data_IF_555223997927
#
_entry.id   IF_555223997927
#
_cell.length_a   1.000
_cell.length_b   1.000
_cell.length_c   1.000
_cell.angle_alpha   90.00
_cell.angle_beta   90.00
_cell.angle_gamma   90.00
#
_symmetry.space_group_name_H-M   'P 1'
#
loop_
_entity.id
_entity.type
_entity.pdbx_description
1 polymer ?
#
# COMPACT_ATOMS: atom_id res chain seq x y z
N UNK A 1 9.74 -10.82 25.14
CA UNK A 1 9.37 -9.48 24.40
C UNK A 1 10.57 -8.77 23.81
N UNK A 2 11.11 -9.89 22.84
CA UNK A 2 12.23 -9.36 22.15
C UNK A 2 11.85 -9.66 20.67
N UNK A 3 12.13 -8.34 19.41
CA UNK A 3 12.32 -6.86 19.82
C UNK A 3 11.97 -6.37 18.62
N UNK A 4 10.72 -5.74 18.70
CA UNK A 4 10.06 -4.60 17.93
C UNK A 4 11.09 -3.76 16.93
N UNK A 5 11.80 -3.57 18.01
CA UNK A 5 13.13 -1.85 17.42
C UNK A 5 13.94 -3.00 16.44
N UNK A 6 14.36 -4.14 16.31
CA UNK A 6 15.57 -5.34 15.55
C UNK A 6 14.88 -5.07 13.88
N UNK A 7 13.15 -5.86 14.31
CA UNK A 7 13.07 -5.89 13.30
C UNK A 7 12.66 -4.54 12.59
N UNK A 8 12.40 -3.64 13.12
CA UNK A 8 12.60 -2.02 12.53
C UNK A 8 13.90 -1.66 11.75
N UNK A 9 14.84 -1.91 12.51
CA UNK A 9 16.50 -1.87 12.12
C UNK A 9 16.92 -2.53 10.86
N UNK A 10 16.44 -4.03 10.91
CA UNK A 10 16.48 -4.90 9.99
C UNK A 10 16.06 -4.37 8.45
N UNK A 11 14.81 -4.29 8.55
CA UNK A 11 14.16 -3.85 7.55
C UNK A 11 14.87 -1.99 6.78
N UNK A 12 15.22 -1.33 7.67
CA UNK A 12 15.76 -0.23 7.62
C UNK A 12 16.81 -0.10 7.03
N UNK A 13 17.92 -1.56 7.57
CA UNK A 13 19.07 -1.89 6.61
C UNK A 13 19.19 -2.36 6.08
N UNK A 14 18.27 -3.43 5.14
CA UNK A 14 17.94 -3.83 3.96
C UNK A 14 17.56 -2.90 2.51
N UNK A 15 16.67 -1.80 3.50
CA UNK A 15 16.30 -0.83 2.20
C UNK A 15 17.51 0.04 1.82
N UNK A 16 18.36 0.10 2.67
CA UNK A 16 19.65 1.01 2.41
C UNK A 16 20.57 0.28 1.93
N UNK A 17 20.58 -1.19 1.38
CA UNK A 17 21.66 -2.22 0.99
C UNK A 17 20.82 -1.94 -0.48
N UNK A 18 19.57 -1.73 -0.74
CA UNK A 18 18.66 -2.23 -2.23
C UNK A 18 19.30 -0.52 -2.88
N UNK A 19 19.13 0.56 -1.86
CA UNK A 19 18.96 1.76 -2.73
C UNK A 19 20.57 1.74 -3.10
N UNK A 20 21.72 1.71 -2.35
CA UNK A 20 23.33 1.72 -2.90
C UNK A 20 23.06 0.70 -4.11
N UNK A 21 22.26 -0.26 -4.34
CA UNK A 21 23.05 -1.28 -5.17
C UNK A 21 22.28 -0.65 -6.62
N UNK A 22 20.51 0.28 -6.25
CA UNK A 22 20.16 0.90 -7.42
C UNK A 22 21.10 1.92 -8.47
N UNK A 23 22.07 2.88 -7.16
CA UNK A 23 22.84 3.68 -7.07
C UNK A 23 23.59 2.93 -8.02
N UNK A 24 24.65 2.22 -7.77
CA UNK A 24 25.60 1.67 -8.47
C UNK A 24 25.65 1.12 -9.83
N UNK A 25 23.85 0.49 -10.12
CA UNK A 25 23.72 0.57 -11.36
C UNK A 25 23.76 1.56 -12.07
N UNK A 26 23.40 3.06 -11.38
CA UNK A 26 22.81 4.26 -12.11
C UNK A 26 24.01 4.64 -12.66
N UNK A 27 25.67 4.79 -11.78
CA UNK A 27 26.22 5.23 -12.02
C UNK A 27 27.58 4.58 -12.99
N UNK A 28 27.17 2.85 -12.99
CA UNK A 28 27.75 2.48 -14.51
C UNK A 28 27.58 3.22 -15.61
N UNK A 29 28.75 4.06 -16.30
CA UNK A 29 28.64 4.92 -17.45
C UNK A 29 27.77 3.65 -18.51
N UNK A 30 27.57 4.36 -19.92
CA UNK A 30 26.42 3.57 -20.64
C UNK A 30 27.84 3.27 -21.36
N UNK A 31 27.62 1.52 -21.32
CA UNK A 31 28.63 1.08 -22.61
C UNK A 31 28.77 1.63 -23.90
N UNK A 32 30.03 2.83 -24.65
CA UNK A 32 30.51 3.15 -25.21
C UNK A 32 30.36 2.18 -26.36
N UNK A 33 29.47 1.80 -27.33
CA UNK A 33 29.60 0.44 -28.21
C UNK A 33 31.25 0.84 -28.66
N UNK A 34 31.78 -0.29 -28.34
CA UNK A 34 32.81 -0.73 -28.98
C UNK A 34 33.25 -0.77 -30.35
N UNK A 35 32.29 -1.21 -31.05
CA UNK A 35 31.80 -1.42 -32.42
C UNK A 35 31.61 0.54 -33.31
N UNK A 36 31.49 1.18 -32.66
CA UNK A 36 31.85 2.53 -33.34
C UNK A 36 33.17 2.63 -33.00
N UNK A 37 33.90 2.86 -31.87
CA UNK A 37 35.40 2.36 -32.26
C UNK A 37 36.42 1.96 -33.17
N UNK A 38 36.01 0.79 -33.40
CA UNK A 38 36.59 0.09 -34.21
C UNK A 38 36.11 0.64 -35.22
N UNK A 39 35.14 0.95 -36.30
CA UNK A 39 34.83 1.53 -37.37
C UNK A 39 35.40 2.68 -37.39
N UNK A 40 35.58 3.65 -36.76
CA UNK A 40 36.83 5.04 -37.25
C UNK A 40 37.79 4.64 -37.33
N UNK A 41 38.75 3.43 -36.65
CA UNK A 41 40.17 3.06 -36.10
C UNK A 41 40.18 2.07 -37.85
N UNK A 42 39.22 1.60 -38.34
CA UNK A 42 39.28 0.80 -39.88
C UNK A 42 39.48 1.80 -40.67
N UNK A 43 38.43 3.04 -40.67
CA UNK A 43 38.08 4.18 -41.69
C UNK A 43 39.89 5.08 -42.04
N UNK A 44 40.20 5.74 -40.65
CA UNK A 44 41.65 6.19 -40.62
C UNK A 44 42.77 5.29 -41.51
N UNK A 45 43.12 4.04 -41.14
CA UNK A 45 43.60 3.24 -41.54
C UNK A 45 43.51 3.08 -42.93
N UNK A 46 42.60 2.75 -43.73
CA UNK A 46 42.09 2.94 -45.07
C UNK A 46 42.88 4.25 -45.65
N UNK A 47 42.55 5.59 -45.37
CA UNK A 47 43.02 6.53 -45.38
C UNK A 47 44.61 6.17 -45.21
N UNK A 48 45.39 6.16 -44.28
CA UNK A 48 46.65 5.78 -44.11
C UNK A 48 47.08 5.34 -45.17
N UNK A 49 46.49 3.90 -45.77
CA UNK A 49 47.39 3.35 -47.07
C UNK A 49 46.42 3.38 -47.87
N UNK A 50 45.89 4.49 -48.53
CA UNK A 50 45.49 4.96 -49.81
C UNK A 50 46.80 6.72 -49.76
N UNK A 51 46.73 6.85 -48.64
CA UNK A 51 47.86 8.01 -48.99
C UNK A 51 49.32 7.38 -49.38
N UNK A 52 49.58 6.16 -48.62
CA UNK A 52 50.94 5.83 -48.69
C UNK A 52 50.63 4.99 -50.38
N UNK A 53 50.10 4.43 -51.08
CA UNK A 53 49.55 4.47 -52.31
C UNK A 53 50.33 5.44 -53.02
N UNK A 54 49.98 6.59 -52.86
CA UNK A 54 49.90 7.99 -53.45
C UNK A 54 50.96 8.35 -53.39
N UNK A 55 51.73 8.03 -52.17
CA UNK A 55 52.99 8.69 -52.06
C UNK A 55 54.32 7.45 -53.42
N UNK A 56 53.88 6.21 -53.24
CA UNK A 56 54.77 5.15 -53.92
C UNK A 56 54.41 5.76 -55.23
N UNK A 57 52.85 5.80 -56.25
CA UNK A 57 52.74 6.13 -57.52
C UNK A 57 53.42 7.94 -57.95
N UNK A 58 53.44 8.81 -57.31
CA UNK A 58 54.20 9.96 -57.02
C UNK A 58 55.71 9.96 -57.30
N UNK A 59 56.17 8.98 -56.80
CA UNK A 59 57.83 8.42 -56.60
C UNK A 59 57.88 7.81 -57.88
N UNK A 60 56.74 6.64 -58.23
CA UNK A 60 56.78 6.31 -59.65
C UNK A 60 57.00 7.12 -61.01
N UNK A 61 56.31 8.06 -60.54
CA UNK A 61 56.26 8.95 -61.55
C UNK A 61 57.54 9.49 -61.91
N UNK A 62 58.14 10.48 -60.70
CA UNK A 62 58.97 11.06 -60.47
C UNK A 62 60.24 10.03 -61.12
N UNK A 63 60.57 9.08 -61.24
CA UNK A 63 61.61 8.15 -61.45
C UNK A 63 61.44 7.91 -62.93
N UNK A 64 60.32 7.36 -63.47
CA UNK A 64 60.34 7.56 -65.13
C UNK A 64 60.25 8.71 -65.50
N UNK A 65 59.53 10.05 -65.22
CA UNK A 65 59.94 11.52 -65.75
C UNK A 65 61.66 11.66 -65.71
N UNK A 66 62.72 11.04 -64.81
CA UNK A 66 64.19 11.06 -64.73
C UNK A 66 64.45 10.61 -65.64
N UNK A 67 64.25 9.30 -65.97
CA UNK A 67 64.13 8.16 -66.79
C UNK A 67 64.31 8.76 -68.37
N UNK A 68 63.44 9.12 -68.47
CA UNK A 68 62.62 10.09 -69.93
C UNK A 68 63.48 11.32 -69.80
N UNK A 69 63.86 12.09 -69.23
CA UNK A 69 64.60 13.57 -69.23
C UNK A 69 65.52 12.26 -69.55
N UNK A 70 66.66 11.70 -69.11
CA UNK A 70 67.81 11.19 -69.49
C UNK A 70 67.78 10.34 -70.91
N UNK A 71 67.37 9.88 -71.12
CA UNK A 71 67.10 9.28 -72.40
C UNK A 71 67.13 10.44 -73.89
N UNK A 72 66.25 11.76 -73.25
CA UNK A 72 65.99 12.83 -74.36
C UNK A 72 67.36 13.91 -74.30
N UNK A 73 68.25 13.50 -72.87
CA UNK A 73 69.66 14.24 -73.05
C UNK A 73 70.76 13.36 -73.59
N UNK A 74 70.73 12.16 -74.21
CA UNK A 74 71.43 11.33 -75.04
C UNK A 74 71.89 12.08 -75.80
N UNK A 75 73.19 12.40 -76.09
CA UNK A 75 73.78 13.51 -77.83
C UNK A 75 73.74 12.06 -79.04
N UNK A 76 73.27 12.35 -79.98
CA UNK A 76 73.52 11.84 -80.96
C UNK A 76 74.75 11.42 -81.50
N UNK A 77 75.52 10.75 -80.51
CA UNK A 77 77.21 10.57 -81.02
C UNK A 77 76.83 9.24 -82.05
N UNK A 78 77.65 9.80 -82.95
CA UNK A 78 77.72 9.44 -84.13
C UNK A 78 78.09 8.31 -85.16
N UNK A 79 77.37 7.15 -85.14
CA UNK A 79 77.57 5.67 -85.83
C UNK A 79 76.51 5.24 -86.89
N UNK A 80 76.78 4.46 -87.68
CA UNK A 80 75.69 4.61 -88.77
C UNK A 80 74.79 3.04 -88.42
N UNK A 81 74.90 2.78 -86.87
CA UNK A 81 74.05 1.42 -86.44
C UNK A 81 72.85 2.36 -85.57
N UNK A 82 73.00 3.99 -86.08
CA UNK A 82 71.99 5.12 -85.15
C UNK A 82 70.11 4.44 -85.76
N UNK A 83 70.16 3.90 -86.83
CA UNK A 83 68.41 3.55 -87.12
C UNK A 83 67.91 3.06 -86.52
N UNK A 84 68.22 1.70 -85.96
CA UNK A 84 68.18 0.98 -84.61
C UNK A 84 67.74 1.16 -83.43
N UNK A 85 69.01 1.52 -82.54
CA UNK A 85 69.10 2.58 -81.71
C UNK A 85 68.15 3.32 -81.49
N UNK A 86 67.80 4.94 -82.39
CA UNK A 86 67.17 5.84 -82.56
C UNK A 86 65.14 5.03 -82.69
N UNK A 87 65.19 4.03 -83.53
CA UNK A 87 64.10 3.38 -83.56
C UNK A 87 63.81 2.54 -81.73
N UNK A 88 64.58 2.07 -81.45
CA UNK A 88 64.44 1.29 -80.47
C UNK A 88 63.98 2.18 -78.73
N UNK A 89 64.79 3.37 -79.19
CA UNK A 89 64.63 4.69 -78.32
C UNK A 89 63.43 5.25 -78.39
N UNK A 90 62.75 5.21 -79.50
CA UNK A 90 61.48 6.19 -79.88
C UNK A 90 60.40 5.04 -79.37
N UNK A 91 60.68 3.48 -79.35
CA UNK A 91 59.32 2.96 -79.15
C UNK A 91 59.35 2.71 -77.55
N UNK A 92 60.80 2.80 -76.39
CA UNK A 92 60.84 2.92 -75.32
C UNK A 92 60.25 4.11 -74.72
N UNK A 93 60.47 5.03 -75.60
CA UNK A 93 59.84 6.28 -75.25
C UNK A 93 57.90 6.44 -75.01
N UNK A 94 58.01 5.81 -76.40
CA UNK A 94 56.23 5.82 -76.53
C UNK A 94 55.67 4.95 -75.80
N UNK A 95 56.11 3.60 -75.08
CA UNK A 95 56.06 2.81 -74.18
C UNK A 95 56.03 3.96 -72.87
N UNK A 96 56.86 4.10 -72.24
CA UNK A 96 57.22 4.92 -71.10
C UNK A 96 56.17 6.50 -70.81
N UNK A 97 55.90 7.29 -72.17
CA UNK A 97 54.79 8.01 -72.03
C UNK A 97 53.38 7.08 -72.14
N UNK A 98 53.38 6.19 -72.57
CA UNK A 98 52.02 5.24 -72.61
C UNK A 98 51.69 4.95 -70.84
N UNK A 99 52.69 4.00 -70.16
CA UNK A 99 52.49 3.87 -69.00
C UNK A 99 52.41 5.48 -68.03
N UNK A 100 53.34 6.48 -68.36
CA UNK A 100 52.87 7.70 -66.84
C UNK A 100 51.66 8.22 -67.17
N UNK A 101 50.49 8.21 -68.78
CA UNK A 101 49.67 8.72 -68.99
C UNK A 101 48.76 7.30 -68.20
N UNK A 102 48.47 5.91 -68.54
CA UNK A 102 48.34 4.94 -67.21
C UNK A 102 48.15 5.55 -66.16
N UNK A 103 49.40 5.82 -65.30
CA UNK A 103 49.57 5.73 -63.83
C UNK A 103 48.76 7.21 -63.97
N UNK A 104 48.93 8.34 -64.37
CA UNK A 104 47.96 9.15 -64.03
C UNK A 104 46.96 9.63 -64.16
N UNK A 105 45.97 8.31 -64.77
CA UNK A 105 44.39 7.99 -64.50
C UNK A 105 44.11 7.26 -63.58
N UNK A 106 45.15 6.23 -63.42
CA UNK A 106 44.53 5.58 -62.04
C UNK A 106 45.11 6.68 -60.69
N UNK A 107 45.96 7.75 -60.48
CA UNK A 107 46.55 8.45 -59.90
C UNK A 107 44.85 9.23 -59.48
N UNK A 108 44.07 9.64 -60.89
CA UNK A 108 42.88 10.98 -60.67
C UNK A 108 42.06 9.94 -59.96
N UNK A 109 41.81 8.57 -60.57
CA UNK A 109 40.39 8.28 -60.25
C UNK A 109 40.96 7.70 -58.48
N UNK A 110 42.17 7.44 -57.94
CA UNK A 110 42.17 7.21 -56.26
C UNK A 110 41.95 8.83 -55.82
N UNK A 111 42.25 9.88 -56.42
CA UNK A 111 41.85 11.24 -56.05
C UNK A 111 40.66 11.64 -55.97
N UNK A 112 39.79 10.86 -56.96
CA UNK A 112 38.42 10.84 -56.65
C UNK A 112 37.64 10.66 -55.79
N UNK A 113 38.20 9.15 -55.65
CA UNK A 113 37.67 7.97 -54.52
C UNK A 113 37.94 8.66 -53.08
N UNK A 114 39.32 9.11 -53.13
CA UNK A 114 39.63 10.01 -51.84
C UNK A 114 39.04 11.26 -51.51
N UNK A 115 38.38 12.12 -52.49
CA UNK A 115 37.41 12.74 -52.35
C UNK A 115 36.04 12.72 -52.22
N UNK A 116 35.68 11.29 -52.57
CA UNK A 116 34.51 10.81 -52.32
C UNK A 116 34.00 10.38 -50.31
N UNK A 117 35.22 9.68 -50.41
CA UNK A 117 35.23 9.64 -49.16
C UNK A 117 35.55 10.43 -47.94
N UNK A 118 36.57 11.70 -48.04
CA UNK A 118 36.47 12.57 -47.47
C UNK A 118 34.79 13.39 -47.30
N UNK A 119 34.17 13.47 -48.46
CA UNK A 119 32.68 13.73 -48.68
C UNK A 119 31.72 13.07 -47.18
N UNK A 120 31.77 11.67 -47.43
CA UNK A 120 31.42 10.66 -46.71
C UNK A 120 31.59 10.66 -45.35
N UNK A 121 32.91 10.88 -44.71
CA UNK A 121 33.40 11.66 -43.54
C UNK A 121 33.00 12.72 -42.71
N UNK A 122 32.74 13.60 -43.62
CA UNK A 122 32.72 15.18 -43.05
C UNK A 122 31.09 14.86 -42.92
N UNK A 123 30.04 14.23 -43.39
CA UNK A 123 28.21 14.18 -43.85
C UNK A 123 28.69 13.14 -42.81
N UNK A 124 28.71 12.36 -42.10
CA UNK A 124 29.18 11.15 -40.92
C UNK A 124 29.42 12.46 -39.62
N UNK A 125 30.26 12.68 -39.74
CA UNK A 125 31.09 13.96 -38.80
C UNK A 125 29.60 15.13 -38.26
N UNK A 126 29.09 15.54 -39.29
CA UNK A 126 27.73 16.09 -39.03
C UNK A 126 26.81 15.27 -38.40
N UNK A 127 26.17 14.50 -39.13
CA UNK A 127 25.12 13.75 -38.62
C UNK A 127 25.42 12.81 -36.72
N UNK A 128 26.85 12.74 -36.97
CA UNK A 128 27.06 12.53 -35.08
C UNK A 128 26.57 14.12 -34.14
N UNK A 129 27.29 14.57 -34.95
CA UNK A 129 27.52 16.19 -34.03
C UNK A 129 25.93 16.46 -34.21
N UNK A 130 24.45 16.34 -35.24
CA UNK A 130 23.33 16.19 -34.74
C UNK A 130 22.94 15.65 -34.28
N UNK A 131 23.05 14.55 -34.06
CA UNK A 131 22.73 13.38 -32.96
C UNK A 131 23.23 13.31 -31.49
N UNK A 132 24.53 13.69 -31.71
CA UNK A 132 24.82 14.09 -30.38
C UNK A 132 24.22 15.48 -29.94
N UNK A 133 23.54 16.83 -30.52
CA UNK A 133 22.98 17.38 -29.80
C UNK A 133 21.44 17.12 -29.31
N UNK A 134 20.84 16.53 -30.43
CA UNK A 134 19.55 15.92 -30.12
C UNK A 134 19.39 14.73 -28.17
N UNK A 135 20.27 14.14 -28.68
CA UNK A 135 20.98 13.55 -27.36
C UNK A 135 20.87 14.35 -26.25
N UNK A 136 21.70 15.03 -26.45
CA UNK A 136 21.61 16.43 -24.82
C UNK A 136 20.50 16.90 -24.46
N UNK A 137 19.63 17.28 -25.54
CA UNK A 137 18.23 18.02 -25.18
C UNK A 137 16.96 16.69 -24.75
N UNK A 138 17.23 15.71 -25.25
CA UNK A 138 16.67 15.17 -24.46
C UNK A 138 16.78 14.25 -23.41
N UNK A 139 18.33 14.51 -22.87
CA UNK A 139 18.61 14.40 -21.24
C UNK A 139 18.13 15.36 -20.59
N UNK A 140 18.38 16.79 -21.07
CA UNK A 140 17.82 18.07 -20.38
C UNK A 140 16.53 17.41 -19.87
N UNK A 141 15.71 17.37 -21.01
CA UNK A 141 14.06 17.05 -20.56
C UNK A 141 13.51 15.80 -19.97
N UNK A 142 14.70 15.10 -20.45
CA UNK A 142 14.47 14.14 -19.06
C UNK A 142 14.63 14.07 -17.85
N UNK A 143 15.81 15.16 -17.43
CA UNK A 143 15.91 15.69 -16.28
C UNK A 143 14.79 16.90 -15.96
N UNK A 144 14.41 17.10 -16.57
CA UNK A 144 13.14 18.29 -16.59
C UNK A 144 11.81 17.69 -15.97
N UNK A 145 11.82 16.74 -16.69
CA UNK A 145 10.51 15.84 -16.21
C UNK A 145 11.13 15.28 -14.86
N UNK A 146 12.00 14.56 -14.59
CA UNK A 146 12.29 13.91 -13.42
C UNK A 146 12.46 14.86 -12.20
N UNK A 147 12.74 16.47 -12.31
CA UNK A 147 12.91 17.28 -11.31
C UNK A 147 11.56 17.80 -11.44
N UNK A 148 10.16 17.39 -12.05
CA UNK A 148 8.80 17.80 -12.18
C UNK A 148 8.18 16.38 -11.07
N UNK A 149 8.84 15.91 -11.58
CA UNK A 149 7.98 14.62 -11.32
C UNK A 149 8.46 14.53 -9.52
N UNK A 150 9.88 14.75 -9.15
CA UNK A 150 10.26 14.66 -7.58
C UNK A 150 9.34 15.61 -7.10
N UNK A 151 9.21 17.20 -7.78
CA UNK A 151 8.58 18.05 -7.05
C UNK A 151 7.07 17.55 -6.62
N UNK A 152 6.06 17.10 -7.96
CA UNK A 152 4.82 16.40 -7.50
C UNK A 152 4.84 15.82 -6.50
N UNK A 153 5.45 14.19 -6.20
CA UNK A 153 6.05 13.59 -5.21
C UNK A 153 6.32 14.18 -3.60
N UNK A 154 7.33 15.19 -3.55
CA UNK A 154 7.54 16.07 -2.66
C UNK A 154 6.12 16.37 -2.13
N UNK A 155 5.45 17.62 -3.15
CA UNK A 155 3.87 18.27 -2.55
C UNK A 155 2.88 16.49 -2.19
N UNK A 156 2.35 15.81 -3.02
CA UNK A 156 1.91 14.63 -2.24
C UNK A 156 2.32 14.28 -1.06
N UNK A 157 3.65 13.99 -0.96
CA UNK A 157 3.99 13.71 0.30
C UNK A 157 3.59 14.93 1.48
N UNK A 158 4.00 16.00 0.75
CA UNK A 158 3.51 16.91 2.06
C UNK A 158 2.36 17.10 2.60
N UNK A 159 1.02 17.09 1.34
CA UNK A 159 -0.40 17.00 1.76
C UNK A 159 -0.70 16.04 2.37
N UNK A 160 -0.02 14.55 1.98
CA UNK A 160 -0.57 13.65 2.85
C UNK A 160 -0.17 13.55 4.34
N UNK A 161 1.17 13.93 4.51
CA UNK A 161 1.59 14.45 6.03
C UNK A 161 0.71 15.60 6.81
N UNK A 162 0.29 16.75 6.06
CA UNK A 162 -0.81 17.49 6.46
C UNK A 162 -2.05 16.69 6.76
N UNK A 163 -2.79 15.73 5.98
CA UNK A 163 -3.80 15.14 6.44
C UNK A 163 -3.88 14.64 7.52
N UNK A 164 -2.69 13.35 7.41
CA UNK A 164 -2.44 12.51 9.02
C UNK A 164 -2.39 13.04 9.84
N UNK A 165 -1.42 14.33 9.95
CA UNK A 165 -1.39 15.20 11.16
C UNK A 165 -2.42 16.02 11.61
N UNK A 166 -3.80 16.51 10.46
CA UNK A 166 -4.54 16.65 11.33
C UNK A 166 -5.65 15.74 11.84
N UNK A 167 -5.48 14.53 11.36
CA UNK A 167 -6.69 13.27 11.86
C UNK A 167 -6.22 12.97 13.08
N UNK A 168 -4.82 13.26 13.47
CA UNK A 168 -3.70 13.03 14.61
C UNK A 168 -4.57 14.29 15.70
N UNK A 169 -4.71 15.34 15.08
CA UNK A 169 -5.13 16.63 16.02
C UNK A 169 -6.51 16.02 16.51
N UNK A 170 -7.48 15.42 15.92
CA UNK A 170 -8.81 15.63 15.86
C UNK A 170 -8.95 14.22 16.86
N UNK A 171 -8.04 12.98 16.43
CA UNK A 171 -8.33 11.55 17.74
C UNK A 171 -7.50 12.30 19.25
N UNK A 172 -6.43 13.00 19.10
CA UNK A 172 -6.26 13.69 20.21
C UNK A 172 -7.20 14.91 20.85
N UNK A 173 -8.30 15.11 20.32
CA UNK A 173 -9.42 15.81 20.59
C UNK A 173 -10.10 15.23 21.23
N UNK A 174 -10.66 14.02 20.27
CA UNK A 174 -11.68 13.22 21.04
C UNK A 174 -10.90 12.66 22.18
N UNK A 175 -9.96 12.28 22.43
CA UNK A 175 -9.14 11.68 23.57
C UNK A 175 -9.43 12.68 24.91
N UNK A 176 -9.28 13.64 24.66
CA UNK A 176 -9.32 14.93 25.49
C UNK A 176 -10.82 15.27 26.09
N UNK A 177 -11.30 15.24 25.42
CA UNK A 177 -13.06 15.06 25.38
C UNK A 177 -13.24 13.55 26.84
N UNK A 178 -12.88 12.53 25.99
CA UNK A 178 -13.33 11.17 26.36
C UNK A 178 -12.77 11.30 27.95
N UNK A 179 -11.41 12.31 28.05
CA UNK A 179 -10.35 12.00 29.58
C UNK A 179 -11.34 12.83 30.33
N UNK A 180 -11.80 13.95 30.17
CA UNK A 180 -12.83 15.06 31.29
C UNK A 180 -14.14 14.44 30.90
N UNK A 181 -14.68 13.33 30.45
CA UNK A 181 -15.88 12.98 30.59
C UNK A 181 -15.92 11.96 31.70
N UNK A 182 -14.84 10.89 31.69
CA UNK A 182 -14.31 10.30 32.60
C UNK A 182 -14.27 10.72 33.89
N UNK A 183 -12.73 12.07 33.85
CA UNK A 183 -12.78 12.69 35.33
C UNK A 183 -13.97 12.99 35.78
N UNK A 184 -15.00 13.29 35.06
CA UNK A 184 -16.68 14.20 36.02
C UNK A 184 -16.99 12.71 36.43
N UNK A 185 -17.01 11.45 35.65
CA UNK A 185 -17.48 10.54 36.10
C UNK A 185 -17.10 9.89 37.24
N UNK A 186 -15.63 10.29 37.70
CA UNK A 186 -15.00 9.82 38.47
C UNK A 186 -14.91 10.31 39.78
N UNK A 187 -15.48 11.70 40.05
CA UNK A 187 -15.64 12.64 40.86
C UNK A 187 -17.01 12.54 41.29
N UNK A 188 -17.90 12.13 40.20
CA UNK A 188 -19.37 11.80 40.72
C UNK A 188 -19.47 10.79 41.60
N UNK A 189 -18.86 9.33 41.06
CA UNK A 189 -18.90 8.29 41.37
C UNK A 189 -18.17 8.50 43.20
N UNK A 190 -17.15 9.40 43.40
CA UNK A 190 -16.42 10.19 45.05
C UNK A 190 -17.16 10.52 45.31
N UNK A 191 -18.32 11.42 45.19
CA UNK A 191 -19.32 12.33 45.96
C UNK A 191 -20.17 11.66 46.02
N UNK A 192 -20.59 10.54 45.27
CA UNK A 192 -22.23 9.92 45.41
C UNK A 192 -21.94 8.77 46.19
N UNK A 193 -20.40 8.15 46.47
CA UNK A 193 -19.74 7.38 47.68
C UNK A 193 -19.48 8.08 48.76
N UNK A 194 -19.20 8.98 49.28
CA UNK A 194 -19.05 9.57 49.84
C UNK A 194 -20.65 10.29 51.09
N UNK A 195 -21.35 10.52 49.67
CA UNK A 195 -22.79 10.56 50.43
C UNK A 195 -23.61 9.32 51.11
N UNK A 196 -23.34 8.29 50.25
CA UNK A 196 -23.82 6.57 50.15
C UNK A 196 -23.00 6.25 52.08
N UNK A 197 -22.36 6.91 52.25
CA UNK A 197 -21.16 6.80 53.68
C UNK A 197 -21.72 7.61 54.53
N UNK A 198 -22.23 8.90 53.94
CA UNK A 198 -22.54 9.26 55.17
C UNK A 198 -24.29 9.16 55.54
N UNK A 199 -24.89 8.72 54.73
CA UNK A 199 -26.58 8.19 54.73
C UNK A 199 -26.15 7.01 55.62
N UNK A 200 -25.41 6.15 55.43
CA UNK A 200 -25.18 4.52 55.99
C UNK A 200 -24.75 5.20 57.20
N UNK A 201 -24.02 6.43 57.90
CA UNK A 201 -23.61 6.54 58.97
C UNK A 201 -24.85 7.22 59.79
N UNK A 202 -25.78 7.92 59.25
CA UNK A 202 -27.03 8.41 59.40
C UNK A 202 -28.10 7.20 59.40
N UNK A 203 -28.06 6.14 59.17
CA UNK A 203 -28.89 4.99 59.07
C UNK A 203 -28.17 4.23 59.72
N UNK A 204 -26.81 4.28 60.30
CA UNK A 204 -26.20 3.16 61.87
C UNK A 204 -26.63 4.01 62.92
N UNK A 205 -26.54 5.73 62.97
CA UNK A 205 -27.26 6.64 64.16
C UNK A 205 -28.40 6.24 64.70
N UNK A 206 -29.22 6.54 63.65
CA UNK A 206 -30.79 5.94 63.38
C UNK A 206 -31.16 4.59 64.38
N UNK A 207 -31.17 3.75 63.47
CA UNK A 207 -30.58 1.93 63.88
C UNK A 207 -29.82 1.96 65.15
N UNK A 208 -28.89 3.05 65.92
CA UNK A 208 -28.92 2.35 67.43
C UNK A 208 -30.13 3.43 68.27
N UNK A 209 -31.04 3.98 68.14
CA UNK A 209 -32.02 4.79 68.78
C UNK A 209 -33.32 4.51 67.93
N UNK A 210 -33.71 2.75 68.52
CA UNK A 210 -34.93 2.00 68.48
C UNK A 210 -35.27 1.59 67.07
N UNK A 211 -34.67 0.47 66.74
CA UNK A 211 -35.29 -0.56 65.60
C UNK A 211 -34.67 -1.75 65.98
N UNK A 212 -35.31 -2.29 67.12
CA UNK A 212 -36.02 -3.38 67.13
C UNK A 212 -37.03 -3.94 67.09
N UNK A 213 -37.21 -4.35 65.65
CA UNK A 213 -38.92 -4.80 64.67
C UNK A 213 -38.92 -4.29 63.28
N UNK A 214 -39.17 -5.49 62.35
CA UNK A 214 -38.64 -5.67 61.45
C UNK A 214 -37.83 -5.50 60.73
N UNK A 215 -37.08 -6.56 60.47
CA UNK A 215 -36.23 -7.20 59.47
C UNK A 215 -37.66 -8.01 58.32
N UNK A 216 -37.63 -7.55 57.30
CA UNK A 216 -38.10 -7.78 56.12
C UNK A 216 -37.03 -8.52 55.46
N UNK A 217 -37.24 -9.84 55.05
CA UNK A 217 -36.25 -10.86 54.66
C UNK A 217 -35.86 -9.88 53.45
N UNK A 218 -34.62 -9.49 53.72
CA UNK A 218 -33.57 -9.46 51.65
C UNK A 218 -33.41 -10.63 51.20
N UNK A 219 -34.53 -10.82 50.35
CA UNK A 219 -34.76 -12.06 49.48
C UNK A 219 -33.44 -12.08 48.39
N UNK A 220 -32.46 -12.56 47.73
CA UNK A 220 -31.54 -12.06 46.74
C UNK A 220 -32.45 -12.22 45.68
N UNK A 221 -32.06 -11.42 44.41
CA UNK A 221 -32.81 -11.37 43.48
C UNK A 221 -33.11 -12.88 42.61
N UNK A 222 -31.74 -13.99 43.17
CA UNK A 222 -31.79 -15.23 42.36
C UNK A 222 -32.76 -16.06 42.62
N UNK A 223 -33.55 -15.40 43.74
CA UNK A 223 -34.38 -16.22 44.64
C UNK A 223 -35.88 -15.84 43.84
N UNK A 224 -36.20 -14.10 44.10
CA UNK A 224 -37.01 -13.66 43.73
C UNK A 224 -37.35 -13.79 42.25
N UNK A 225 -36.84 -13.85 41.57
CA UNK A 225 -36.72 -14.05 40.04
C UNK A 225 -37.94 -15.43 39.46
N UNK A 226 -37.26 -16.44 40.75
CA UNK A 226 -37.91 -18.07 40.34
C UNK A 226 -39.26 -17.51 40.57
N UNK A 227 -40.04 -18.36 39.68
CA UNK A 227 -41.22 -18.79 39.25
C UNK A 227 -41.86 -18.76 38.23
N UNK A 228 -43.16 -18.46 38.13
CA UNK A 228 -44.29 -18.11 36.92
C UNK A 228 -44.59 -16.53 36.88
N UNK A 229 -44.34 -15.85 35.55
CA UNK A 229 -44.32 -14.82 35.75
C UNK A 229 -45.60 -14.83 34.06
N UNK A 230 -46.38 -13.96 34.13
CA UNK A 230 -47.01 -13.37 33.00
C UNK A 230 -47.33 -11.88 32.22
N UNK A 231 -47.08 -12.17 31.85
CA UNK A 231 -47.40 -10.35 30.98
C UNK A 231 -48.65 -9.72 31.78
N UNK A 232 -48.22 -8.26 32.56
CA UNK A 232 -48.96 -7.96 33.00
C UNK A 232 -49.80 -6.17 32.04
N UNK A 233 -49.88 -6.20 30.66
CA UNK A 233 -50.66 -5.82 30.13
C UNK A 233 -49.86 -5.97 28.43
N UNK A 234 -51.33 -6.26 27.44
CA UNK A 234 -51.34 -6.60 26.29
C UNK A 234 -50.47 -5.29 25.31
N UNK A 235 -50.89 -4.24 25.67
CA UNK A 235 -50.86 -3.02 25.05
C UNK A 235 -49.01 -2.12 25.43
N UNK A 236 -48.44 -1.83 24.36
CA UNK A 236 -47.22 -1.05 24.46
C UNK A 236 -46.01 -1.86 24.29
N UNK A 237 -46.00 -3.11 23.71
CA UNK A 237 -44.83 -3.28 22.76
C UNK A 237 -44.75 -2.59 21.46
N UNK A 238 -43.20 -1.34 21.47
CA UNK A 238 -43.43 -1.18 19.75
C UNK A 238 -42.13 -2.38 19.45
N UNK A 239 -42.89 -3.06 19.17
CA UNK A 239 -42.21 -4.12 18.37
C UNK A 239 -41.06 -3.64 17.39
N UNK A 240 -39.27 -3.58 17.30
CA UNK A 240 -38.38 -3.72 16.90
C UNK A 240 -38.54 -3.54 15.17
N UNK A 241 -39.27 -3.89 14.57
CA UNK A 241 -39.47 -4.28 13.26
C UNK A 241 -39.35 -3.04 12.22
N UNK A 242 -38.84 -3.06 11.67
CA UNK A 242 -38.97 -1.37 10.42
C UNK A 242 -39.99 -1.70 9.86
N UNK A 243 -40.98 -0.85 9.32
CA UNK A 243 -42.43 -0.65 8.80
C UNK A 243 -42.37 -1.57 7.85
N UNK A 244 -41.51 -1.99 7.23
CA UNK A 244 -41.43 -3.10 6.14
C UNK A 244 -41.49 -4.30 6.15
N UNK A 245 -41.07 -4.47 7.69
CA UNK A 245 -41.83 -6.37 8.19
C UNK A 245 -42.94 -6.49 9.23
N UNK A 246 -43.73 -6.52 8.93
CA UNK A 246 -44.87 -6.39 9.70
C UNK A 246 -45.11 -7.70 10.40
N UNK A 247 -44.94 -7.60 11.87
CA UNK A 247 -45.10 -8.63 13.07
C UNK A 247 -45.33 -9.88 13.01
N UNK A 248 -43.99 -10.43 12.99
CA UNK A 248 -44.24 -11.60 13.66
C UNK A 248 -44.34 -11.43 15.36
N UNK A 249 -45.39 -11.65 15.46
CA UNK A 249 -45.61 -11.21 16.76
C UNK A 249 -44.55 -12.45 17.74
N UNK A 250 -43.54 -11.54 18.06
CA UNK A 250 -42.97 -12.50 19.20
C UNK A 250 -43.45 -12.93 20.07
N UNK A 251 -43.35 -14.51 20.12
CA UNK A 251 -43.96 -15.59 20.99
C UNK A 251 -43.53 -15.09 22.34
N UNK A 252 -42.78 -14.49 22.57
CA UNK A 252 -42.37 -13.91 23.42
C UNK A 252 -43.18 -12.73 24.02
N UNK A 253 -43.85 -11.87 23.67
CA UNK A 253 -44.98 -10.91 23.68
C UNK A 253 -45.93 -11.55 24.67
N UNK A 254 -47.06 -12.80 24.48
CA UNK A 254 -47.78 -13.31 24.97
C UNK A 254 -47.69 -14.45 25.99
N UNK A 255 -46.26 -15.11 25.82
CA UNK A 255 -45.88 -16.01 26.65
C UNK A 255 -45.65 -15.98 28.07
N UNK A 256 -46.22 -16.54 29.00
CA UNK A 256 -45.78 -16.57 30.52
C UNK A 256 -44.29 -17.25 30.49
N UNK A 257 -43.66 -16.80 31.69
CA UNK A 257 -41.84 -16.96 31.90
C UNK A 257 -42.16 -17.98 32.82
N UNK A 258 -41.45 -18.88 33.54
CA UNK A 258 -41.12 -19.40 34.05
C UNK A 258 -39.68 -19.21 34.76
N UNK A 259 -39.08 -19.40 35.39
CA UNK A 259 -37.38 -19.35 36.23
C UNK A 259 -37.21 -20.16 37.22
N UNK A 260 -36.25 -21.19 37.01
CA UNK A 260 -35.96 -21.87 38.36
C UNK A 260 -34.32 -22.19 38.00
N UNK A 261 -33.64 -21.58 39.33
CA UNK A 261 -32.22 -21.66 39.76
C UNK A 261 -32.09 -23.03 40.40
N UNK A 262 -31.10 -23.87 40.05
CA UNK A 262 -30.55 -24.77 40.82
C UNK A 262 -28.66 -24.89 41.07
N UNK A 263 -28.33 -24.28 41.92
CA UNK A 263 -26.99 -23.85 41.60
C UNK A 263 -26.77 -22.64 40.99
N UNK A 264 -25.64 -22.94 40.09
CA UNK A 264 -25.48 -22.15 39.37
C UNK A 264 -26.08 -21.80 38.08
N UNK A 265 -26.51 -22.98 38.03
CA UNK A 265 -27.23 -22.95 36.40
C UNK A 265 -29.02 -22.46 36.99
N UNK A 266 -29.31 -21.11 35.85
CA UNK A 266 -30.70 -21.05 35.81
C UNK A 266 -31.24 -21.61 34.44
N UNK A 267 -32.20 -22.00 34.73
CA UNK A 267 -33.21 -22.32 33.50
C UNK A 267 -34.29 -21.74 33.34
N UNK A 268 -34.57 -21.28 32.05
CA UNK A 268 -36.05 -20.47 31.79
C UNK A 268 -36.64 -21.05 30.73
N UNK A 269 -37.90 -20.79 30.86
CA UNK A 269 -39.17 -21.36 30.23
C UNK A 269 -40.17 -19.82 29.61
N UNK A 270 -40.26 -20.25 28.31
CA UNK A 270 -41.37 -19.50 27.66
C UNK A 270 -42.36 -20.52 27.17
N UNK A 271 -43.70 -20.27 27.90
CA UNK A 271 -44.37 -21.09 27.61
C UNK A 271 -46.01 -20.17 27.00
N UNK A 272 -46.67 -21.03 25.68
CA UNK A 272 -47.63 -20.10 24.91
C UNK A 272 -48.34 -20.47 24.91
N UNK A 273 -50.06 -19.72 24.43
CA UNK A 273 -51.01 -21.05 24.63
C UNK A 273 -51.27 -21.27 22.81
N UNK A 274 -51.09 -22.22 22.68
CA UNK A 274 -51.66 -22.70 21.48
C UNK A 274 -52.59 -23.81 21.35
N UNK A 275 -53.44 -23.36 20.51
CA UNK A 275 -54.85 -24.43 20.56
C UNK A 275 -55.49 -24.44 21.87
N UNK A 276 -55.83 -23.98 22.83
CA UNK A 276 -55.82 -23.41 23.94
C UNK A 276 -55.19 -24.80 25.35
N UNK A 277 -53.94 -24.77 24.46
CA UNK A 277 -52.72 -25.67 25.19
C UNK A 277 -51.74 -25.04 25.62
N UNK A 278 -51.41 -24.78 27.04
CA UNK A 278 -49.97 -24.16 27.08
C UNK A 278 -48.59 -25.29 26.69
N UNK A 279 -48.27 -24.67 25.38
CA UNK A 279 -47.16 -25.43 25.64
C UNK A 279 -45.34 -24.69 25.29
N UNK A 280 -44.58 -25.43 25.20
CA UNK A 280 -43.09 -25.19 25.54
C UNK A 280 -42.44 -24.34 24.54
N UNK A 281 -42.44 -23.25 24.26
CA UNK A 281 -41.68 -22.70 22.64
C UNK A 281 -40.34 -22.74 22.60
N UNK A 282 -39.95 -22.52 24.00
CA UNK A 282 -38.16 -22.37 24.38
C UNK A 282 -37.98 -23.12 25.37
N UNK A 283 -37.03 -23.64 25.95
CA UNK A 283 -36.44 -23.90 27.19
C UNK A 283 -34.38 -23.68 27.36
N UNK A 284 -34.08 -23.50 27.92
CA UNK A 284 -32.65 -23.00 27.75
C UNK A 284 -32.24 -23.08 29.31
N UNK A 285 -31.28 -24.11 29.61
CA UNK A 285 -30.23 -23.82 30.68
C UNK A 285 -28.60 -23.75 30.69
N UNK A 286 -28.33 -22.37 32.05
CA UNK A 286 -27.14 -21.77 31.21
C UNK A 286 -26.37 -21.25 32.35
N UNK A 287 -25.31 -21.91 32.13
CA UNK A 287 -24.28 -21.79 34.00
C UNK A 287 -24.15 -19.81 33.83
N UNK A 288 -24.64 -19.39 35.08
CA UNK A 288 -24.07 -17.79 35.72
C UNK A 288 -22.69 -17.81 35.14
N UNK A 289 -22.79 -16.79 34.64
CA UNK A 289 -20.68 -16.26 34.24
C UNK A 289 -19.94 -16.71 33.04
N UNK A 290 -20.87 -18.08 32.84
CA UNK A 290 -20.08 -18.55 31.75
C UNK A 290 -20.65 -17.90 30.08
N UNK A 291 -19.90 -17.68 29.19
CA UNK A 291 -20.11 -17.80 27.86
C UNK A 291 -20.70 -18.97 26.96
N UNK A 292 -21.82 -18.78 26.47
CA UNK A 292 -22.52 -19.78 26.00
C UNK A 292 -22.04 -19.06 24.20
N UNK A 293 -21.70 -20.19 23.28
CA UNK A 293 -21.52 -19.70 22.10
C UNK A 293 -22.63 -19.91 21.12
N UNK A 294 -23.06 -19.28 20.35
CA UNK A 294 -24.16 -19.36 18.84
C UNK A 294 -23.15 -19.02 17.82
N UNK A 295 -23.96 -19.58 16.88
CA UNK A 295 -23.74 -19.22 15.53
C UNK A 295 -22.78 -18.09 14.99
N UNK A 296 -23.61 -17.21 15.52
CA UNK A 296 -23.23 -15.63 15.04
C UNK A 296 -22.76 -14.81 16.20
N UNK A 297 -23.36 -15.11 17.67
CA UNK A 297 -23.19 -14.31 18.75
C UNK A 297 -22.98 -15.13 19.75
N UNK A 298 -22.19 -14.55 21.31
CA UNK A 298 -21.90 -15.21 22.26
C UNK A 298 -22.93 -14.36 22.99
N UNK A 299 -23.35 -15.63 24.30
CA UNK A 299 -24.42 -14.47 25.69
C UNK A 299 -23.68 -15.01 26.51
N UNK A 300 -23.41 -13.84 27.51
CA UNK A 300 -23.19 -14.30 29.00
C UNK A 300 -24.73 -13.40 29.63
N UNK A 301 -24.63 -14.87 30.85
CA UNK A 301 -25.87 -14.45 31.74
C UNK A 301 -25.07 -14.35 33.66
N UNK A 302 -25.75 -13.05 33.84
CA UNK A 302 -25.05 -12.64 35.04
C UNK A 302 -25.75 -12.23 36.05
N UNK A 303 -25.97 -11.87 37.20
CA UNK A 303 -26.36 -11.18 38.26
C UNK A 303 -25.66 -10.32 38.84
N UNK A 304 -26.15 -9.09 38.60
CA UNK A 304 -25.17 -7.94 39.27
C UNK A 304 -25.97 -6.85 39.43
N UNK A 305 -25.51 -6.29 41.24
CA UNK A 305 -26.79 -5.42 41.61
C UNK A 305 -28.22 -5.68 42.02
N UNK A 306 -28.52 -7.04 42.13
CA UNK A 306 -29.85 -7.91 41.74
C UNK A 306 -30.28 -7.56 41.03
N UNK A 307 -30.08 -7.29 39.73
CA UNK A 307 -30.43 -7.63 38.65
C UNK A 307 -30.20 -8.53 37.66
N UNK A 308 -31.24 -9.66 36.60
CA UNK A 308 -30.09 -10.69 35.84
C UNK A 308 -29.82 -9.39 34.33
N UNK A 309 -28.44 -9.59 34.16
CA UNK A 309 -27.84 -9.11 33.07
C UNK A 309 -27.53 -10.02 31.90
N UNK A 310 -27.99 -9.71 30.96
CA UNK A 310 -27.78 -10.43 29.52
C UNK A 310 -27.14 -9.94 28.70
N UNK A 311 -25.78 -10.38 27.89
CA UNK A 311 -25.01 -9.37 27.11
C UNK A 311 -24.68 -10.45 25.96
N UNK A 312 -25.06 -10.03 24.95
CA UNK A 312 -24.51 -10.45 23.43
C UNK A 312 -24.23 -9.47 22.80
N UNK A 313 -22.95 -10.62 22.55
CA UNK A 313 -21.88 -9.98 21.68
C UNK A 313 -21.44 -10.49 20.16
N UNK A 314 -21.32 -9.61 19.50
CA UNK A 314 -20.69 -10.23 18.14
C UNK A 314 -19.83 -11.01 17.76
N UNK A 315 -19.52 -12.38 17.87
CA UNK A 315 -18.88 -13.75 17.79
C UNK A 315 -17.68 -12.96 16.77
N UNK A 316 -17.45 -12.34 15.74
CA UNK A 316 -16.57 -11.93 14.76
C UNK A 316 -15.47 -10.96 15.26
N UNK A 317 -16.05 -9.87 16.22
CA UNK A 317 -15.41 -8.48 16.40
C UNK A 317 -15.39 -8.17 18.31
N UNK A 318 -16.41 -9.36 19.10
CA UNK A 318 -16.83 -9.05 20.36
C UNK A 318 -17.44 -8.12 20.66
N UNK A 319 -18.10 -7.30 19.58
CA UNK A 319 -18.68 -5.70 20.04
C UNK A 319 -20.40 -6.43 20.91
N UNK A 320 -20.25 -5.62 21.72
CA UNK A 320 -21.46 -5.88 22.43
C UNK A 320 -22.88 -5.34 21.31
N UNK A 321 -23.74 -6.20 20.77
CA UNK A 321 -24.59 -5.89 19.93
C UNK A 321 -26.33 -5.78 20.55
N UNK A 322 -26.24 -6.41 21.54
CA UNK A 322 -27.70 -6.18 22.73
C UNK A 322 -27.21 -6.45 24.46
N UNK A 323 -28.49 -6.24 24.84
CA UNK A 323 -28.27 -6.23 26.42
C UNK A 323 -29.75 -6.44 27.04
N UNK A 324 -29.80 -7.60 27.82
CA UNK A 324 -31.33 -7.40 28.12
C UNK A 324 -31.11 -7.18 29.89
N UNK A 325 -32.10 -6.77 30.67
CA UNK A 325 -31.76 -6.81 32.10
C UNK A 325 -33.06 -6.89 32.36
N UNK A 326 -33.02 -7.49 33.53
CA UNK A 326 -34.31 -7.91 34.45
C UNK A 326 -34.03 -7.88 35.92
N UNK A 327 -35.02 -7.30 36.01
CA UNK A 327 -35.20 -7.03 37.77
C UNK A 327 -36.64 -6.86 37.80
N UNK A 328 -36.84 -7.15 39.43
CA UNK A 328 -37.99 -6.54 40.17
C UNK A 328 -38.46 -5.33 40.65
N UNK A 329 -39.18 -4.97 40.90
CA UNK A 329 -39.91 -3.46 41.39
C UNK A 329 -41.62 -3.70 41.81
N UNK A 330 -41.70 -3.47 42.77
CA UNK A 330 -43.11 -3.29 43.51
C UNK A 330 -43.66 -4.98 43.05
N UNK A 331 -42.45 -6.12 43.12
CA UNK A 331 -43.33 -7.49 42.70
C UNK A 331 -43.60 -7.83 41.74
N UNK A 332 -43.48 -7.04 40.37
CA UNK A 332 -43.04 -7.08 39.10
C UNK A 332 -41.94 -7.44 38.17
N UNK A 333 -41.58 -7.98 37.55
CA UNK A 333 -40.60 -8.56 36.86
C UNK A 333 -40.62 -7.26 35.43
N UNK A 334 -39.70 -6.69 35.40
CA UNK A 334 -39.33 -5.48 34.66
C UNK A 334 -38.27 -6.65 33.50
N UNK A 335 -38.41 -6.51 32.03
CA UNK A 335 -37.22 -6.96 31.20
C UNK A 335 -37.54 -6.08 30.44
N UNK A 336 -35.61 -5.18 30.58
CA UNK A 336 -35.35 -4.18 29.47
C UNK A 336 -34.69 -4.95 28.59
N UNK A 337 -34.90 -4.77 27.52
CA UNK A 337 -34.38 -4.87 25.81
C UNK A 337 -33.40 -3.65 25.13
N UNK A 338 -32.18 -3.97 25.24
CA UNK A 338 -31.61 -3.01 24.61
C UNK A 338 -30.85 -3.43 23.55
N UNK A 339 -31.04 -2.86 22.20
CA UNK A 339 -30.55 -3.42 20.98
C UNK A 339 -29.87 -2.22 20.65
N UNK A 340 -28.30 -2.54 20.74
CA UNK A 340 -27.19 -0.80 20.52
C UNK A 340 -27.07 -1.03 19.26
N UNK A 341 -27.13 -2.23 18.25
CA UNK A 341 -26.94 -1.83 17.00
C UNK A 341 -28.18 -0.90 16.33
N UNK A 342 -29.22 -0.80 16.26
CA UNK A 342 -30.01 -0.03 16.10
C UNK A 342 -30.62 1.11 17.22
N UNK A 343 -29.79 0.88 18.18
CA UNK A 343 -29.86 2.31 19.18
C UNK A 343 -31.72 2.15 19.59
N UNK A 344 -32.30 0.87 20.09
CA UNK A 344 -33.66 0.94 20.30
C UNK A 344 -33.81 0.03 21.96
N UNK A 345 -34.57 0.86 22.89
CA UNK A 345 -34.78 0.16 23.85
C UNK A 345 -36.27 0.01 23.51
N UNK A 346 -36.66 -1.27 24.25
CA UNK A 346 -37.80 -1.69 25.00
C UNK A 346 -38.17 -2.39 26.21
N UNK A 347 -39.31 -2.53 26.93
CA UNK A 347 -39.24 -2.94 28.07
C UNK A 347 -40.94 -3.66 28.22
N UNK A 348 -40.57 -4.53 28.89
CA UNK A 348 -41.78 -5.92 29.09
C UNK A 348 -42.33 -5.91 30.69
N UNK A 349 -43.46 -5.86 31.14
CA UNK A 349 -43.69 -6.22 32.82
C UNK A 349 -44.15 -7.17 32.36
N UNK A 350 -44.07 -8.02 33.69
CA UNK A 350 -44.73 -9.19 34.28
C UNK A 350 -44.80 -9.16 35.37
N UNK A 351 -45.86 -10.03 35.92
CA UNK A 351 -46.56 -10.00 37.10
C UNK A 351 -46.53 -11.63 37.46
N UNK A 352 -46.05 -11.92 39.24
CA UNK A 352 -46.10 -13.28 38.91
C UNK A 352 -47.75 -13.89 39.38
N UNK A 353 -47.11 -15.21 38.51
CA UNK A 353 -48.56 -16.30 38.67
C UNK A 353 -48.88 -16.68 40.53
#
# INVERSE_FOLDING_TARGET
MENFRDYIHSKLQKLHQDTEKMLDMLYQDPPVDPRCTEHFSLLDRKVEIISEVQAIQEKKIGLLNESLMNIQKQPATSEPSNAEFISNTKTELREMRSEIKYVESEQKLQDHELRLMRNDQDNDKKSIQALSVEVTELKSTQRDSENENESIQYQEFKIHKEEVLNDVKSIHGEIMEMKKKQNVSELFNEEVIKEFKAINREMKALGAKGYNEKKEKMVLIEEEIVGTWKPSSLHNYPHCAKPEDPIRKSQWLNGHLRYSLHGEYLTWKLFVLIDNTWDTVKETTILLGYETKYSDHTETWTFENNHLIIIFKNRTDHTIIKKFFQFTVDGKLHIVYHNLVDDVTCTRIYEKE
#
